data_IF_469989476243
#
_entry.id   IF_469989476243
#
_cell.length_a   1.000
_cell.length_b   1.000
_cell.length_c   1.000
_cell.angle_alpha   90.00
_cell.angle_beta   90.00
_cell.angle_gamma   90.00
#
_symmetry.space_group_name_H-M   'P 1'
#
loop_
_entity.id
_entity.type
_entity.pdbx_description
1 polymer ?
#
# COMPACT_ATOMS: atom_id res chain seq x y z
N UNK A 1 -12.92 -3.96 -0.70
CA UNK A 1 -12.33 -2.46 -0.38
C UNK A 1 -12.94 -1.60 0.39
N UNK A 2 -12.39 -0.96 1.10
CA UNK A 2 -13.03 0.11 2.54
C UNK A 2 -13.76 1.39 1.41
N UNK A 3 -14.40 1.49 2.20
CA UNK A 3 -15.67 2.93 1.41
C UNK A 3 -14.71 3.93 1.77
N UNK A 4 -13.97 4.17 2.82
CA UNK A 4 -12.80 5.49 2.85
C UNK A 4 -11.75 5.57 1.78
N UNK A 5 -11.12 3.94 0.82
CA UNK A 5 -10.40 3.80 0.34
C UNK A 5 -10.69 4.51 -1.08
N UNK A 6 -12.12 4.18 -1.35
CA UNK A 6 -12.98 4.47 -2.52
C UNK A 6 -12.88 5.89 -2.76
N UNK A 7 -13.52 6.47 -1.82
CA UNK A 7 -13.62 7.94 -1.66
C UNK A 7 -12.53 8.62 -1.60
N UNK A 8 -11.01 8.44 -0.82
CA UNK A 8 -9.90 8.66 -1.14
C UNK A 8 -9.37 8.87 -2.42
N UNK A 9 -9.68 7.59 -3.48
CA UNK A 9 -8.62 7.39 -4.81
C UNK A 9 -9.81 8.15 -5.81
N UNK A 10 -11.11 8.81 -5.57
CA UNK A 10 -11.76 9.23 -6.25
C UNK A 10 -11.99 10.68 -5.81
N UNK A 11 -11.64 10.89 -4.75
CA UNK A 11 -11.00 12.31 -4.17
C UNK A 11 -10.05 13.12 -4.70
N UNK A 12 -8.84 11.97 -4.60
CA UNK A 12 -7.33 12.08 -5.28
C UNK A 12 -7.75 12.11 -7.36
N UNK A 13 -8.58 12.02 -7.48
CA UNK A 13 -9.01 11.89 -9.01
C UNK A 13 -9.68 13.49 -9.29
N UNK A 14 -10.33 13.77 -8.58
CA UNK A 14 -11.26 14.68 -8.35
C UNK A 14 -10.12 16.18 -7.95
N UNK A 15 -9.40 16.24 -7.43
CA UNK A 15 -8.29 17.19 -6.78
C UNK A 15 -7.58 17.39 -8.15
N UNK A 16 -7.19 16.54 -8.49
CA UNK A 16 -5.62 16.36 -9.67
C UNK A 16 -6.59 16.97 -11.16
N UNK A 17 -7.72 16.27 -11.50
CA UNK A 17 -8.95 17.22 -12.75
C UNK A 17 -9.42 18.59 -12.04
N UNK A 18 -9.41 18.49 -10.80
CA UNK A 18 -9.45 20.11 -10.61
C UNK A 18 -8.29 20.97 -11.11
N UNK A 19 -6.96 20.75 -10.38
CA UNK A 19 -5.60 21.06 -10.62
C UNK A 19 -5.61 21.47 -12.33
N UNK A 20 -5.66 20.12 -12.93
CA UNK A 20 -5.08 20.58 -14.37
C UNK A 20 -5.94 21.43 -14.84
N UNK A 21 -7.57 21.61 -14.53
CA UNK A 21 -8.57 22.32 -15.19
C UNK A 21 -8.35 23.94 -15.31
N UNK A 22 -7.60 23.96 -14.16
CA UNK A 22 -6.94 25.43 -14.13
C UNK A 22 -6.26 26.11 -14.77
N UNK A 23 -5.41 24.67 -15.66
CA UNK A 23 -4.31 25.26 -16.20
C UNK A 23 -4.71 24.46 -18.21
N UNK A 24 -5.92 24.17 -17.89
CA UNK A 24 -6.41 23.26 -19.47
C UNK A 24 -8.11 23.47 -19.63
N UNK A 25 -8.11 23.84 -21.19
CA UNK A 25 -9.94 24.46 -21.26
C UNK A 25 -10.68 23.40 -21.29
N UNK A 26 -9.63 22.30 -21.41
CA UNK A 26 -10.50 20.75 -21.65
C UNK A 26 -11.06 19.76 -20.74
N UNK A 27 -11.85 19.88 -20.11
CA UNK A 27 -12.12 19.20 -18.98
C UNK A 27 -12.15 17.71 -19.10
N UNK A 28 -12.43 16.87 -20.51
CA UNK A 28 -11.89 15.57 -20.65
C UNK A 28 -10.50 15.19 -20.42
N UNK A 29 -9.50 16.01 -20.84
CA UNK A 29 -8.10 15.99 -20.39
C UNK A 29 -7.70 15.88 -19.43
N UNK A 30 -8.07 16.74 -18.58
CA UNK A 30 -7.60 17.57 -17.20
C UNK A 30 -7.90 15.94 -16.48
N UNK A 31 -9.04 15.49 -16.86
CA UNK A 31 -9.50 14.03 -15.75
C UNK A 31 -8.80 13.14 -16.17
N UNK A 32 -8.45 12.64 -17.47
CA UNK A 32 -7.59 12.02 -17.79
C UNK A 32 -6.25 11.95 -17.30
N UNK A 33 -5.26 12.62 -16.93
CA UNK A 33 -4.23 13.23 -16.71
C UNK A 33 -4.06 13.46 -15.28
N UNK A 34 -5.62 13.64 -14.50
CA UNK A 34 -6.01 13.75 -13.01
C UNK A 34 -5.84 11.98 -12.71
N UNK A 35 -6.21 11.46 -13.61
CA UNK A 35 -6.98 9.47 -13.10
C UNK A 35 -5.32 9.24 -13.81
N UNK A 36 -4.62 9.46 -14.65
CA UNK A 36 -3.17 8.85 -15.04
C UNK A 36 -2.21 9.03 -14.11
N UNK A 37 -2.49 10.43 -13.33
CA UNK A 37 -1.41 10.85 -11.97
C UNK A 37 -2.30 9.84 -11.01
N UNK A 38 -3.10 9.46 -10.29
CA UNK A 38 -3.54 9.07 -9.73
C UNK A 38 -3.35 7.41 -9.67
N UNK A 39 -3.23 6.81 -11.31
CA UNK A 39 -2.91 5.80 -11.34
C UNK A 39 -1.13 5.31 -10.90
N UNK A 40 -0.84 6.54 -11.26
CA UNK A 40 1.20 6.18 -11.17
C UNK A 40 1.23 6.31 -9.73
N UNK A 41 0.58 7.05 -9.46
CA UNK A 41 1.13 7.26 -7.49
C UNK A 41 0.37 6.17 -6.66
N UNK A 42 -0.36 5.41 -7.23
CA UNK A 42 -1.20 4.56 -6.35
C UNK A 42 -0.36 2.90 -6.54
N UNK A 43 0.66 2.80 -6.56
CA UNK A 43 1.62 1.90 -7.22
C UNK A 43 1.15 1.28 -8.07
N UNK A 44 0.30 1.27 -8.79
CA UNK A 44 -0.57 0.25 -10.15
C UNK A 44 0.49 0.48 -11.32
N UNK A 45 1.85 1.35 -11.27
CA UNK A 45 2.13 1.20 -12.56
C UNK A 45 3.22 0.30 -12.08
N UNK A 46 3.89 0.18 -11.12
CA UNK A 46 5.13 -1.40 -10.56
C UNK A 46 3.90 -2.74 -10.61
N UNK A 47 3.16 -2.52 -10.41
CA UNK A 47 1.81 -3.63 -10.47
C UNK A 47 2.04 -4.09 -11.79
N UNK A 48 1.80 -3.49 -12.74
CA UNK A 48 1.58 -3.55 -14.47
C UNK A 48 3.48 -3.49 -15.47
N UNK A 49 4.53 -2.91 -14.19
CA UNK A 49 5.36 -3.75 -15.07
C UNK A 49 6.01 -4.42 -14.86
N UNK A 50 5.44 -5.21 -13.23
CA UNK A 50 5.79 -6.77 -12.89
C UNK A 50 4.90 -7.43 -13.71
N UNK A 51 3.57 -7.35 -14.13
CA UNK A 51 3.39 -8.11 -14.98
C UNK A 51 3.70 -8.57 -16.37
N UNK A 52 4.68 -7.65 -16.91
CA UNK A 52 5.55 -7.72 -17.97
C UNK A 52 6.94 -8.33 -17.89
N UNK A 53 6.76 -8.88 -16.60
CA UNK A 53 8.40 -9.87 -15.86
C UNK A 53 9.48 -8.90 -15.62
N UNK A 54 8.84 -7.32 -15.28
CA UNK A 54 10.01 -6.45 -15.27
C UNK A 54 10.33 -6.56 -13.76
N UNK A 55 11.46 -6.87 -12.91
CA UNK A 55 11.48 -6.78 -11.66
C UNK A 55 12.74 -6.20 -11.61
N UNK A 56 12.52 -5.12 -10.39
CA UNK A 56 13.82 -4.66 -9.95
C UNK A 56 14.22 -4.68 -9.17
N UNK A 57 13.81 -6.00 -8.01
CA UNK A 57 14.37 -6.34 -7.02
C UNK A 57 14.81 -7.81 -7.20
N UNK A 58 15.83 -7.99 -8.07
CA UNK A 58 16.32 -9.64 -7.89
C UNK A 58 17.11 -10.34 -7.18
N UNK A 59 17.07 -10.08 -5.94
CA UNK A 59 18.17 -10.60 -4.47
C UNK A 59 17.18 -10.27 -3.58
N UNK A 60 16.86 -11.21 -3.05
CA UNK A 60 16.49 -11.39 -1.81
C UNK A 60 16.44 -10.34 -0.55
N UNK A 61 17.84 -10.01 -0.68
CA UNK A 61 18.37 -9.47 0.50
C UNK A 61 18.15 -7.88 0.23
N UNK A 62 17.94 -7.03 -0.53
CA UNK A 62 17.52 -5.86 -1.12
C UNK A 62 16.09 -5.16 -1.27
N UNK A 63 15.28 -6.83 -1.43
CA UNK A 63 14.09 -6.79 -1.31
C UNK A 63 13.43 -6.71 0.10
N UNK A 64 14.13 -7.86 1.09
CA UNK A 64 13.80 -7.51 2.38
C UNK A 64 14.01 -6.37 3.28
N UNK A 65 15.60 -6.08 2.58
CA UNK A 65 15.86 -4.70 3.47
C UNK A 65 14.37 -3.31 2.67
N UNK A 66 14.39 -3.89 2.26
CA UNK A 66 13.10 -2.55 2.17
C UNK A 66 12.08 -2.61 2.77
N UNK A 67 11.62 -3.69 2.32
CA UNK A 67 10.73 -4.19 3.35
C UNK A 67 10.35 -3.87 4.54
N UNK A 68 11.51 -4.45 5.45
CA UNK A 68 11.97 -4.28 6.84
C UNK A 68 11.53 -2.93 6.94
N UNK A 69 12.43 -2.35 6.50
CA UNK A 69 12.61 -0.62 6.70
C UNK A 69 11.15 -0.29 6.49
N UNK A 70 10.11 -0.67 5.13
CA UNK A 70 9.06 0.40 5.17
C UNK A 70 7.96 -0.37 6.18
N UNK A 71 8.33 -1.38 6.86
CA UNK A 71 7.21 -2.25 7.39
C UNK A 71 7.44 -1.35 9.15
N UNK A 72 8.93 -1.61 9.83
CA UNK A 72 9.22 -0.39 10.53
C UNK A 72 8.74 0.71 10.96
N UNK A 73 9.25 1.68 9.46
CA UNK A 73 8.38 2.70 9.43
C UNK A 73 7.11 3.20 9.87
N UNK A 74 6.07 2.07 9.08
CA UNK A 74 4.66 1.67 9.01
C UNK A 74 4.39 2.20 11.02
N UNK A 75 5.02 0.47 11.58
CA UNK A 75 4.86 0.52 12.70
C UNK A 75 5.10 1.58 13.91
N UNK A 76 5.98 3.03 13.83
CA UNK A 76 6.16 3.82 14.22
C UNK A 76 4.99 4.64 14.15
N UNK A 77 4.02 4.80 13.53
CA UNK A 77 2.78 5.68 12.75
C UNK A 77 1.99 5.42 14.18
N UNK A 78 1.39 7.01 14.36
CA UNK A 78 1.13 7.00 15.82
C UNK A 78 -1.18 6.18 15.10
N UNK A 79 -1.36 6.28 14.48
CA UNK A 79 -2.29 6.33 13.41
C UNK A 79 -2.28 5.08 13.15
N UNK A 80 -1.32 3.67 13.00
CA UNK A 80 -1.64 2.51 13.16
C UNK A 80 -1.63 1.59 14.32
N UNK A 81 -2.38 0.66 14.23
CA UNK A 81 -2.76 -0.16 15.29
C UNK A 81 -1.65 -1.57 15.04
N UNK A 82 -2.41 -2.31 13.93
CA UNK A 82 -1.29 -3.19 13.62
C UNK A 82 -1.04 -3.45 12.29
N UNK A 83 -0.62 -4.26 11.60
CA UNK A 83 0.31 -4.64 10.29
C UNK A 83 0.46 -5.84 10.59
N UNK A 84 -0.41 -6.28 9.15
CA UNK A 84 -0.13 -7.86 8.55
C UNK A 84 0.47 -7.99 7.95
N UNK A 85 1.44 -9.16 7.42
CA UNK A 85 2.13 -9.13 5.99
C UNK A 85 1.13 -10.33 5.65
N UNK A 86 0.87 -10.69 4.83
CA UNK A 86 0.21 -11.95 3.61
C UNK A 86 1.27 -11.80 2.54
N UNK A 87 -0.17 -13.00 1.58
CA UNK A 87 0.67 -13.83 0.24
C UNK A 87 2.01 -14.53 0.50
N UNK A 88 2.26 -14.95 -0.20
CA UNK A 88 3.54 -15.73 -0.70
C UNK A 88 4.86 -15.72 0.33
N UNK A 89 4.84 -14.50 0.80
CA UNK A 89 5.90 -14.13 2.20
C UNK A 89 5.62 -15.01 3.46
N UNK A 90 4.58 -14.83 3.71
CA UNK A 90 4.11 -15.15 4.76
C UNK A 90 4.14 -16.39 5.43
N UNK A 91 4.73 -17.77 4.59
CA UNK A 91 4.78 -18.60 5.09
C UNK A 91 6.14 -19.20 4.82
N UNK A 92 6.85 -18.75 3.93
CA UNK A 92 7.89 -19.22 3.49
C UNK A 92 8.59 -18.61 2.73
N UNK A 93 9.76 -17.84 2.90
CA UNK A 93 11.19 -17.07 2.22
C UNK A 93 11.78 -18.01 1.46
N UNK A 94 11.48 -19.19 1.16
CA UNK A 94 11.67 -19.93 0.02
C UNK A 94 11.02 -20.00 -1.37
N UNK A 95 9.49 -19.29 -0.99
CA UNK A 95 8.34 -19.25 -2.32
C UNK A 95 9.00 -17.56 -2.95
N UNK A 96 10.10 -16.88 -2.07
CA UNK A 96 9.64 -15.40 -3.28
C UNK A 96 11.16 -15.65 -4.15
N UNK A 97 10.11 -14.63 -5.06
CA UNK A 97 10.99 -15.43 -6.75
C UNK A 97 11.48 -13.71 -6.89
N UNK A 98 12.05 -13.41 -7.73
CA UNK A 98 12.16 -12.02 -8.71
C UNK A 98 10.59 -11.46 -9.12
N UNK A 99 9.74 -10.82 -8.81
CA UNK A 99 8.82 -10.10 -9.25
C UNK A 99 7.39 -10.91 -8.32
N UNK A 100 7.87 -11.19 -6.88
CA UNK A 100 6.91 -11.27 -5.62
C UNK A 100 6.61 -9.88 -5.22
N UNK A 101 5.62 -9.59 -5.29
CA UNK A 101 4.88 -8.50 -4.20
C UNK A 101 5.22 -8.62 -2.94
N UNK A 102 4.70 -7.59 -1.82
CA UNK A 102 4.36 -7.64 -0.48
C UNK A 102 3.40 -7.30 -0.21
N UNK A 103 2.22 -7.98 -0.02
CA UNK A 103 0.71 -7.98 0.42
C UNK A 103 1.04 -7.01 1.63
N UNK A 104 0.69 -6.24 2.34
CA UNK A 104 0.52 -5.66 3.73
C UNK A 104 -0.86 -5.31 3.68
N UNK A 105 -1.37 -5.54 4.85
CA UNK A 105 -2.70 -5.04 5.56
C UNK A 105 -2.23 -4.16 6.77
N UNK A 106 -2.78 -2.98 6.70
CA UNK A 106 -2.67 -1.81 7.65
C UNK A 106 -3.96 -2.02 9.15
N UNK A 107 -4.25 -2.27 9.71
CA UNK A 107 -5.01 -1.76 10.63
C UNK A 107 -4.80 -0.46 11.35
N UNK A 108 -5.09 0.58 11.40
CA UNK A 108 -5.70 2.06 11.61
C UNK A 108 -6.23 2.17 12.65
N UNK A 109 -5.77 2.68 14.07
CA UNK A 109 -6.26 3.38 15.06
C UNK A 109 -7.59 4.13 14.76
N UNK A 110 -9.38 3.97 15.53
CA UNK A 110 -10.34 4.51 15.28
C UNK A 110 -10.49 6.11 15.29
N UNK A 111 -11.27 6.48 14.75
CA UNK A 111 -11.08 8.23 14.96
C UNK A 111 -11.30 8.57 13.56
N UNK A 112 -11.42 9.99 12.91
CA UNK A 112 -11.85 10.24 11.71
C UNK A 112 -10.22 10.79 11.84
N UNK A 113 -9.65 11.81 12.63
CA UNK A 113 -7.65 12.00 12.66
C UNK A 113 -7.01 11.11 12.08
N UNK A 114 -7.47 9.94 12.74
CA UNK A 114 -6.68 8.84 12.36
C UNK A 114 -7.01 7.88 10.75
N UNK A 115 -8.06 7.92 10.09
CA UNK A 115 -8.77 8.12 9.17
C UNK A 115 -7.88 8.70 7.93
N UNK A 116 -7.68 10.33 8.03
CA UNK A 116 -7.10 11.28 7.26
C UNK A 116 -6.10 10.87 7.38
N UNK A 117 -5.01 10.70 8.36
CA UNK A 117 -3.87 10.23 8.62
C UNK A 117 -3.58 8.97 7.83
N UNK A 118 -3.91 7.58 8.17
CA UNK A 118 -4.00 6.81 7.39
C UNK A 118 -4.50 7.06 5.91
N UNK A 119 -4.81 7.63 5.82
CA UNK A 119 -5.42 7.76 3.54
C UNK A 119 -4.08 8.89 3.10
N UNK A 120 -3.65 9.46 3.84
CA UNK A 120 -2.34 10.40 3.51
C UNK A 120 -1.04 9.53 3.53
N UNK A 121 -1.18 8.67 4.79
CA UNK A 121 -0.28 8.03 4.93
C UNK A 121 0.10 6.60 3.63
N UNK A 122 -1.08 6.08 3.21
CA UNK A 122 -1.30 5.30 2.55
C UNK A 122 -0.77 6.08 1.23
N UNK A 123 -1.10 7.02 0.68
CA UNK A 123 -0.36 7.49 -0.67
C UNK A 123 0.95 7.93 -0.13
N UNK A 124 1.47 8.25 1.04
CA UNK A 124 3.00 8.64 1.11
C UNK A 124 3.68 7.13 0.50
N UNK A 125 3.32 5.91 1.56
CA UNK A 125 4.10 4.80 1.16
C UNK A 125 3.84 4.27 -0.14
N UNK A 126 2.68 4.62 -0.93
CA UNK A 126 2.50 3.61 -1.92
C UNK A 126 3.26 4.66 -3.21
N UNK A 127 3.61 6.20 -2.76
CA UNK A 127 4.13 6.78 -3.51
C UNK A 127 5.70 6.54 -3.36
N UNK A 128 6.40 6.10 -2.29
CA UNK A 128 7.68 5.70 -1.52
C UNK A 128 7.98 4.44 -2.43
N UNK A 129 6.92 3.59 -2.94
CA UNK A 129 6.98 1.98 -3.66
C UNK A 129 7.10 2.34 -5.06
N UNK A 130 6.25 3.37 -5.49
CA UNK A 130 6.37 3.75 -6.90
C UNK A 130 7.74 4.52 -7.45
N UNK A 131 8.07 5.43 -6.30
CA UNK A 131 9.56 6.09 -6.91
C UNK A 131 10.69 4.90 -6.47
N UNK A 132 10.68 3.89 -5.44
CA UNK A 132 11.69 2.69 -5.58
C UNK A 132 11.24 1.61 -6.24
N UNK A 133 10.51 1.22 -7.13
CA UNK A 133 9.71 0.67 -8.19
C UNK A 133 9.38 -0.87 -7.28
N UNK A 134 9.11 -0.70 -6.12
CA UNK A 134 8.73 -1.95 -5.50
C UNK A 134 7.58 -2.07 -5.55
N UNK A 135 7.57 -3.76 -5.86
CA UNK A 135 6.03 -4.14 -5.84
C UNK A 135 4.90 -4.32 -4.28
N UNK A 136 4.55 -3.49 -4.35
CA UNK A 136 3.62 -3.43 -3.02
C UNK A 136 2.25 -3.30 -3.05
N UNK A 137 1.63 -4.40 -2.50
CA UNK A 137 -0.21 -3.81 -2.57
C UNK A 137 -0.64 -3.76 -0.89
N UNK A 138 -0.62 -2.35 -0.34
CA UNK A 138 -0.89 -2.33 0.83
C UNK A 138 -2.48 -1.67 1.01
N UNK A 139 -3.01 -2.51 1.89
CA UNK A 139 -4.65 -2.02 2.09
C UNK A 139 -4.88 -1.65 3.80
N UNK A 140 -5.41 -0.66 3.43
CA UNK A 140 -6.20 -0.11 4.78
C UNK A 140 -7.55 -0.03 5.31
N UNK A 141 -7.51 -0.60 6.72
CA UNK A 141 -8.90 -0.69 7.01
C UNK A 141 -8.88 -0.19 8.58
N UNK A 142 -10.18 -0.05 9.04
CA UNK A 142 -10.70 0.49 10.22
C UNK A 142 -11.21 -0.58 10.99
N UNK A 143 -11.50 -1.79 10.76
CA UNK A 143 -11.54 -2.78 12.02
C UNK A 143 -10.94 -3.89 11.29
N UNK A 144 -10.90 -4.79 12.11
CA UNK A 144 -10.13 -6.42 11.82
C UNK A 144 -11.57 -6.92 11.24
N UNK A 145 -12.95 -6.53 11.72
CA UNK A 145 -13.98 -7.71 11.18
C UNK A 145 -14.20 -7.25 10.08
N UNK A 146 -13.68 -6.44 9.14
CA UNK A 146 -13.61 -6.18 7.56
C UNK A 146 -12.87 -7.25 6.69
N UNK A 147 -11.69 -7.21 7.66
CA UNK A 147 -11.16 -8.34 6.98
C UNK A 147 -11.22 -9.65 6.95
N UNK A 148 -12.34 -9.93 7.63
CA UNK A 148 -12.61 -11.29 7.88
C UNK A 148 -12.81 -12.08 6.53
N UNK A 149 -14.20 -11.04 6.43
CA UNK A 149 -14.19 -11.42 4.39
C UNK A 149 -13.48 -11.73 3.65
N UNK A 150 -12.20 -11.03 4.03
CA UNK A 150 -11.17 -11.05 2.90
C UNK A 150 -10.34 -11.80 2.84
N UNK A 151 -10.15 -12.58 4.32
CA UNK A 151 -9.83 -14.13 4.68
C UNK A 151 -10.38 -15.28 4.57
N UNK A 152 -11.26 -15.06 4.28
CA UNK A 152 -12.37 -16.29 4.21
C UNK A 152 -12.39 -16.43 2.80
N UNK A 153 -11.88 -15.54 1.84
CA UNK A 153 -11.70 -15.60 0.38
C UNK A 153 -10.23 -16.00 -0.02
N UNK A 154 -9.53 -15.65 0.18
CA UNK A 154 -8.03 -15.88 0.39
C UNK A 154 -7.38 -16.97 0.90
N UNK A 155 -8.13 -18.05 2.20
CA UNK A 155 -7.13 -18.82 2.64
C UNK A 155 -6.26 -18.46 3.24
N UNK A 156 -5.87 -17.16 3.72
CA UNK A 156 -4.40 -16.66 4.05
C UNK A 156 -4.53 -16.50 5.29
N UNK A 157 -3.27 -17.26 5.85
CA UNK A 157 -2.96 -16.77 7.66
C UNK A 157 -2.90 -15.45 8.17
N UNK A 158 -2.96 -14.77 8.58
CA UNK A 158 -2.48 -13.38 9.10
C UNK A 158 -1.71 -13.68 10.04
N UNK A 159 -0.47 -13.58 9.38
CA UNK A 159 1.00 -12.90 10.60
C UNK A 159 1.14 -11.57 10.96
N UNK A 160 0.43 -11.02 12.53
CA UNK A 160 0.89 -9.84 12.72
C UNK A 160 2.43 -9.66 12.46
N UNK A 161 2.73 -8.32 11.84
CA UNK A 161 4.14 -7.75 12.18
C UNK A 161 4.80 -7.36 13.05
N UNK A 162 5.60 -8.09 13.52
CA UNK A 162 5.53 -7.08 15.09
C UNK A 162 7.95 -6.68 14.66
N UNK A 163 7.37 -5.72 14.65
CA UNK A 163 9.02 -5.17 14.72
C UNK A 163 10.24 -5.84 15.59
N UNK A 164 11.44 -6.34 15.20
CA UNK A 164 12.35 -6.89 16.08
C UNK A 164 13.23 -6.52 17.22
N UNK A 165 13.00 -5.37 16.68
CA UNK A 165 13.90 -4.50 17.61
C UNK A 165 13.00 -3.63 19.20
N UNK A 166 11.96 -4.39 19.46
CA UNK A 166 11.24 -4.91 20.49
C UNK A 166 10.84 -6.09 21.20
N UNK A 167 11.83 -7.37 20.68
CA UNK A 167 12.50 -8.51 21.35
C UNK A 167 13.54 -8.43 22.18
N UNK A 168 14.16 -7.51 22.35
CA UNK A 168 15.53 -7.11 23.18
C UNK A 168 15.02 -6.63 24.05
N UNK A 169 14.23 -6.07 24.57
CA UNK A 169 13.71 -4.73 25.80
C UNK A 169 12.45 -5.25 26.44
N UNK A 170 12.74 -6.86 26.35
CA UNK A 170 11.72 -7.33 27.45
C UNK A 170 12.69 -8.69 28.32
#
# INVERSE_FOLDING_TARGET
MDTFERAFKLGCTAVFAFVFSRRLDRTVTALLLGHSLNFLLNSHAVSALRSMNLSFYTEWDEFDAYATNLLDNLTERSWVKTIYVTGSLNDNRNEWQPGSDLDVIVIRKPGITNGIKAVFGALLVRFSATVNLFPLDIYFFDKEGTLEDRLIDKQEKLIPYSNQNNRNKR
#
